data_IF_577067043986
#
_entry.id   IF_577067043986
#
_cell.length_a   1.000
_cell.length_b   1.000
_cell.length_c   1.000
_cell.angle_alpha   90.00
_cell.angle_beta   90.00
_cell.angle_gamma   90.00
#
_symmetry.space_group_name_H-M   'P 1'
#
loop_
_entity.id
_entity.type
_entity.pdbx_description
1 polymer ?
#
# COMPACT_ATOMS: atom_id res chain seq x y z
N UNK A 1 -6.88 -35.34 42.47
CA UNK A 1 -5.76 -34.55 42.80
C UNK A 1 -5.39 -35.21 41.55
N UNK A 2 -4.13 -33.87 40.70
CA UNK A 2 -3.47 -34.57 39.13
C UNK A 2 -1.82 -35.24 40.10
N UNK A 3 -1.71 -36.55 39.28
CA UNK A 3 -0.46 -37.64 39.55
C UNK A 3 0.54 -36.25 39.25
N UNK A 4 1.97 -37.13 39.83
CA UNK A 4 3.29 -36.39 39.49
C UNK A 4 3.80 -36.22 38.40
N UNK A 5 3.16 -37.74 37.62
CA UNK A 5 3.28 -37.83 36.04
C UNK A 5 3.04 -36.86 35.42
N UNK A 6 1.34 -36.35 35.65
CA UNK A 6 0.90 -35.56 34.92
C UNK A 6 0.90 -34.06 35.07
N UNK A 7 1.88 -33.90 36.09
CA UNK A 7 2.55 -32.33 36.43
C UNK A 7 3.61 -32.29 35.79
N UNK A 8 4.72 -33.28 35.93
CA UNK A 8 6.00 -33.18 34.96
C UNK A 8 5.51 -32.83 33.14
N UNK A 9 4.46 -34.11 32.97
CA UNK A 9 4.21 -33.99 31.73
C UNK A 9 3.85 -31.96 31.07
N UNK A 10 3.05 -32.10 31.92
CA UNK A 10 2.43 -30.46 31.77
C UNK A 10 3.68 -29.80 31.88
N UNK A 11 4.30 -29.11 32.82
CA UNK A 11 5.94 -28.87 32.95
C UNK A 11 6.76 -28.93 31.39
N UNK A 12 6.65 -30.06 31.20
CA UNK A 12 7.43 -30.54 29.63
C UNK A 12 6.56 -29.30 28.44
N UNK A 13 5.29 -29.42 28.68
CA UNK A 13 4.44 -29.00 27.75
C UNK A 13 4.47 -27.54 27.87
N UNK A 14 4.34 -27.05 28.32
CA UNK A 14 4.79 -25.67 29.02
C UNK A 14 5.94 -24.90 28.39
N UNK A 15 7.16 -25.74 28.42
CA UNK A 15 8.71 -25.41 28.35
C UNK A 15 8.51 -25.14 26.62
N UNK A 16 7.96 -26.52 26.28
CA UNK A 16 7.60 -26.80 24.68
C UNK A 16 6.98 -25.29 24.02
N UNK A 17 6.25 -24.90 24.29
CA UNK A 17 5.14 -24.19 24.06
C UNK A 17 5.88 -22.54 23.94
N UNK A 18 6.38 -22.25 25.28
CA UNK A 18 7.21 -21.10 25.31
C UNK A 18 8.18 -21.04 24.67
N UNK A 19 9.05 -21.80 23.94
CA UNK A 19 10.32 -22.27 22.82
C UNK A 19 9.54 -21.64 21.63
N UNK A 20 8.49 -22.91 21.26
CA UNK A 20 7.88 -22.76 20.26
C UNK A 20 7.35 -20.74 20.05
N UNK A 21 6.62 -20.36 21.39
CA UNK A 21 6.29 -19.55 21.59
C UNK A 21 7.20 -17.97 20.90
N UNK A 22 8.65 -18.30 21.82
CA UNK A 22 9.89 -17.83 21.25
C UNK A 22 10.46 -17.59 19.90
N UNK A 23 10.30 -18.73 19.23
CA UNK A 23 10.77 -18.73 18.15
C UNK A 23 9.95 -18.78 17.19
N UNK A 24 8.44 -17.84 16.83
CA UNK A 24 7.91 -17.10 16.33
C UNK A 24 8.36 -16.06 15.58
N UNK A 25 8.10 -15.72 14.55
CA UNK A 25 8.13 -14.51 13.67
C UNK A 25 7.06 -13.55 14.59
N UNK A 26 6.57 -12.55 13.94
CA UNK A 26 5.52 -11.93 14.44
C UNK A 26 4.58 -12.02 13.65
N UNK A 27 4.31 -12.40 12.43
CA UNK A 27 3.83 -12.81 11.51
C UNK A 27 2.78 -13.82 11.61
N UNK A 28 4.03 -15.14 12.57
CA UNK A 28 3.45 -16.43 12.93
C UNK A 28 2.92 -15.99 14.17
N UNK A 29 3.30 -15.23 15.35
CA UNK A 29 2.54 -14.79 16.40
C UNK A 29 1.35 -14.73 16.03
N UNK A 30 0.52 -13.64 15.09
CA UNK A 30 -0.54 -12.99 14.74
C UNK A 30 -1.22 -14.50 14.05
N UNK A 31 -1.12 -15.03 13.20
CA UNK A 31 -1.58 -16.10 13.53
C UNK A 31 -1.95 -16.98 14.15
N UNK A 32 -1.34 -17.30 15.24
CA UNK A 32 -1.57 -18.55 16.60
C UNK A 32 -2.23 -17.67 17.11
N UNK A 33 -2.80 -16.33 17.31
CA UNK A 33 -3.79 -16.27 18.12
C UNK A 33 -5.21 -15.80 17.34
N UNK A 34 -6.42 -16.11 18.39
CA UNK A 34 -7.39 -16.57 17.72
C UNK A 34 -7.80 -15.07 16.71
N UNK A 35 -7.63 -13.78 17.14
CA UNK A 35 -7.88 -12.56 16.71
C UNK A 35 -7.33 -12.46 15.16
N UNK A 36 -6.21 -12.90 15.30
CA UNK A 36 -5.36 -12.93 14.11
C UNK A 36 -5.48 -13.80 13.07
N UNK A 37 -5.28 -15.05 13.21
CA UNK A 37 -6.42 -16.14 12.78
C UNK A 37 -7.49 -16.15 11.99
N UNK A 38 -8.49 -15.09 12.98
CA UNK A 38 -9.87 -14.57 12.13
C UNK A 38 -9.76 -13.72 11.08
N UNK A 39 -8.44 -12.84 10.96
CA UNK A 39 -8.27 -11.41 10.37
C UNK A 39 -8.46 -11.74 9.08
N UNK A 40 -9.36 -10.85 8.24
CA UNK A 40 -9.52 -11.43 6.73
C UNK A 40 -8.59 -10.25 6.17
N UNK A 41 -8.09 -10.73 4.88
CA UNK A 41 -7.44 -9.50 4.44
C UNK A 41 -8.05 -8.27 3.94
N UNK A 42 -7.35 -6.85 3.74
CA UNK A 42 -7.88 -6.04 3.37
C UNK A 42 -8.73 -5.94 1.79
N UNK A 43 -10.02 -5.12 1.71
CA UNK A 43 -10.34 -5.33 0.22
C UNK A 43 -11.04 -6.60 0.32
N UNK A 44 -10.92 -7.67 0.78
CA UNK A 44 -11.53 -9.00 0.76
C UNK A 44 -13.07 -9.23 1.06
N UNK A 45 -13.44 -8.92 1.93
CA UNK A 45 -14.87 -8.20 2.66
C UNK A 45 -15.75 -7.86 2.12
N UNK A 46 -15.08 -7.05 1.17
CA UNK A 46 -16.21 -5.72 0.42
C UNK A 46 -16.57 -4.11 1.90
N UNK A 47 -15.98 -4.52 2.68
CA UNK A 47 -16.02 -3.83 4.13
C UNK A 47 -15.24 -3.28 3.98
N UNK A 48 -14.55 -1.37 4.35
CA UNK A 48 -13.87 -0.53 4.45
C UNK A 48 -13.96 0.95 4.00
N UNK A 49 -13.64 1.84 3.61
CA UNK A 49 -13.59 2.92 3.43
C UNK A 49 -12.71 3.09 1.72
N UNK A 50 -11.89 2.45 1.41
CA UNK A 50 -11.26 2.44 0.03
C UNK A 50 -11.68 0.87 -1.11
N UNK A 51 -11.31 1.27 -1.97
CA UNK A 51 -11.26 0.37 -3.14
C UNK A 51 -9.83 0.07 -3.39
N UNK A 52 -9.41 -0.93 -3.34
CA UNK A 52 -8.35 -1.85 -4.01
C UNK A 52 -7.39 -1.81 -5.60
N UNK A 53 -7.11 -0.82 -6.08
CA UNK A 53 -6.18 -0.97 -7.23
C UNK A 53 -4.96 -1.79 -7.26
N UNK A 54 -4.48 -3.23 -7.22
CA UNK A 54 -3.31 -3.66 -7.85
C UNK A 54 -2.88 -3.17 -8.93
N UNK A 55 -1.47 -2.56 -8.57
CA UNK A 55 -0.57 -2.63 -10.53
C UNK A 55 0.37 -3.28 -9.95
N UNK A 56 1.26 -4.04 -9.05
CA UNK A 56 2.21 -5.04 -9.35
C UNK A 56 1.84 -5.85 -7.93
N UNK A 57 2.72 -7.13 -8.01
CA UNK A 57 2.52 -8.06 -6.99
C UNK A 57 3.09 -7.68 -6.03
N UNK A 58 2.78 -8.44 -4.77
CA UNK A 58 3.15 -7.73 -3.25
C UNK A 58 4.60 -7.98 -3.17
N UNK A 59 4.77 -9.30 -3.76
CA UNK A 59 5.86 -9.91 -3.76
C UNK A 59 7.34 -9.51 -4.02
N UNK A 60 7.30 -8.78 -5.22
CA UNK A 60 8.53 -7.81 -5.39
C UNK A 60 8.60 -6.85 -4.35
N UNK A 61 8.20 -6.63 -3.52
CA UNK A 61 8.82 -5.12 -2.45
C UNK A 61 9.00 -6.09 -0.95
N UNK A 62 10.16 -5.66 0.06
CA UNK A 62 10.16 -5.80 1.36
C UNK A 62 9.40 -4.95 2.10
N UNK A 63 9.07 -3.89 1.96
CA UNK A 63 8.69 -2.39 3.03
C UNK A 63 7.74 -1.52 2.31
N UNK A 64 6.65 -1.40 2.75
CA UNK A 64 5.56 -0.51 2.29
C UNK A 64 5.20 0.93 3.16
N UNK A 65 4.68 1.91 2.09
CA UNK A 65 4.84 3.04 2.84
C UNK A 65 3.54 3.82 2.23
N UNK A 66 2.57 4.32 2.91
CA UNK A 66 0.92 5.00 2.47
C UNK A 66 0.99 6.42 2.62
N UNK A 67 0.82 7.10 1.90
CA UNK A 67 0.53 8.22 1.37
C UNK A 67 -0.52 8.75 1.16
N UNK A 68 -1.19 9.86 1.45
CA UNK A 68 -2.36 10.60 0.47
C UNK A 68 -1.71 11.29 -0.72
N UNK A 69 -2.51 11.06 -1.90
CA UNK A 69 -2.16 11.84 -2.91
C UNK A 69 -2.85 12.57 -3.42
N UNK A 70 -3.49 13.92 -2.88
CA UNK A 70 -4.44 14.72 -3.19
C UNK A 70 -5.21 15.17 -2.34
N UNK A 71 -6.28 15.35 -1.48
CA UNK A 71 -6.86 15.46 -0.57
C UNK A 71 -6.63 14.62 0.63
N UNK A 72 -6.98 14.54 1.77
CA UNK A 72 -6.95 13.93 2.78
C UNK A 72 -8.16 12.66 2.94
N UNK A 73 -7.45 11.08 2.89
CA UNK A 73 -8.63 10.28 3.26
C UNK A 73 -9.03 9.76 1.40
N UNK A 74 -8.89 10.66 0.72
CA UNK A 74 -9.24 10.52 -0.81
C UNK A 74 -9.10 9.39 -1.23
N UNK A 75 -7.39 9.98 -1.93
CA UNK A 75 -6.77 8.93 -3.07
C UNK A 75 -5.18 8.67 -2.20
N UNK A 76 -5.38 7.25 -1.90
CA UNK A 76 -4.14 6.95 -1.43
C UNK A 76 -2.83 5.81 -2.15
N UNK A 77 -1.42 6.39 -2.19
CA UNK A 77 -0.45 5.70 -2.87
C UNK A 77 -0.21 4.40 -1.85
N UNK A 78 0.07 3.52 -2.03
CA UNK A 78 0.92 2.20 -1.41
C UNK A 78 2.03 2.18 -2.51
N UNK A 79 3.35 2.42 -1.99
CA UNK A 79 4.29 2.58 -2.36
C UNK A 79 5.11 1.18 -1.75
N UNK A 80 5.91 0.25 -2.37
CA UNK A 80 7.05 -0.39 -2.18
C UNK A 80 8.13 -0.41 -2.56
N UNK A 81 9.19 -0.61 -1.67
CA UNK A 81 10.81 -0.51 -1.60
C UNK A 81 11.02 -2.03 -2.07
N UNK A 82 11.98 -2.25 -3.29
CA UNK A 82 12.66 -3.56 -3.75
C UNK A 82 13.50 -3.74 -3.42
N UNK A 83 14.26 -5.18 -3.40
CA UNK A 83 15.46 -5.57 -2.94
C UNK A 83 16.66 -4.89 -3.35
N UNK A 84 16.62 -4.41 -4.87
CA UNK A 84 17.16 -3.55 -5.53
C UNK A 84 16.94 -1.91 -4.69
N UNK A 85 16.44 -1.94 -3.77
CA UNK A 85 16.36 -0.42 -3.02
C UNK A 85 15.34 0.55 -4.05
N UNK A 86 14.69 0.37 -4.83
CA UNK A 86 14.32 0.98 -5.71
C UNK A 86 12.92 1.01 -5.18
N UNK A 87 12.25 2.48 -5.35
CA UNK A 87 10.68 2.27 -5.01
C UNK A 87 9.67 2.64 -6.39
N UNK A 88 8.79 1.63 -6.07
CA UNK A 88 8.15 1.40 -6.90
C UNK A 88 6.19 1.56 -6.16
N UNK A 89 5.20 2.12 -6.92
CA UNK A 89 3.95 1.80 -6.87
C UNK A 89 3.60 0.47 -6.79
N UNK A 90 2.63 -0.05 -5.64
CA UNK A 90 2.32 -1.40 -5.61
C UNK A 90 0.75 -1.50 -5.79
N UNK A 91 0.07 -0.44 -5.20
CA UNK A 91 -0.92 -0.17 -5.44
C UNK A 91 -2.06 1.05 -4.78
N UNK A 92 -2.90 1.50 -5.72
CA UNK A 92 -3.97 2.88 -5.17
C UNK A 92 -5.07 2.14 -4.62
N UNK A 93 -4.69 3.27 -3.43
CA UNK A 93 -6.33 3.29 -2.74
C UNK A 93 -7.30 4.49 -2.72
N UNK A 94 -8.53 4.04 -3.52
CA UNK A 94 -9.43 4.97 -3.83
C UNK A 94 -10.73 5.17 -2.90
N UNK A 95 -10.38 6.16 -2.32
CA UNK A 95 -11.62 6.71 -1.35
C UNK A 95 -13.54 6.08 -1.95
N UNK A 96 -13.92 5.08 -1.51
CA UNK A 96 -15.56 5.02 -1.84
C UNK A 96 -16.34 5.85 -1.78
N UNK A 97 -16.02 7.11 -1.62
CA UNK A 97 -16.89 8.33 -1.92
C UNK A 97 -16.16 9.29 -3.21
N UNK A 98 -15.04 9.16 -3.87
CA UNK A 98 -14.32 9.15 -4.77
C UNK A 98 -14.43 8.35 -6.25
N UNK A 99 -15.46 7.26 -6.04
CA UNK A 99 -15.83 6.00 -7.11
C UNK A 99 -16.61 5.31 -6.25
N UNK A 100 -17.35 4.14 -7.00
CA UNK A 100 -18.65 3.57 -7.10
C UNK A 100 -18.22 2.28 -7.69
N UNK A 101 -18.73 0.77 -7.93
CA UNK A 101 -18.54 0.05 -8.82
C UNK A 101 -20.07 -0.63 -9.51
N UNK A 102 -19.94 -0.09 -10.32
CA UNK A 102 -21.01 -0.19 -11.53
C UNK A 102 -20.94 -1.49 -12.76
N UNK A 103 -21.79 -2.78 -12.96
CA UNK A 103 -21.97 -3.59 -13.60
C UNK A 103 -20.24 -4.52 -13.55
N UNK A 104 -19.84 -4.45 -12.13
CA UNK A 104 -18.29 -5.17 -11.57
C UNK A 104 -17.45 -3.83 -12.31
N UNK A 105 -17.80 -2.93 -13.08
CA UNK A 105 -16.03 -2.18 -13.10
C UNK A 105 -16.24 -1.07 -11.60
N UNK A 106 -15.01 -0.76 -11.91
CA UNK A 106 -14.70 0.42 -10.75
C UNK A 106 -14.91 1.99 -11.98
N UNK A 107 -16.41 2.57 -11.68
CA UNK A 107 -16.57 4.32 -11.99
C UNK A 107 -15.57 4.73 -11.44
N UNK A 108 -15.08 5.85 -11.71
CA UNK A 108 -14.52 7.12 -10.92
C UNK A 108 -15.47 7.92 -10.67
N UNK A 109 -15.74 9.19 -9.21
CA UNK A 109 -17.10 9.73 -9.38
C UNK A 109 -15.84 11.25 -9.88
N UNK A 110 -14.71 11.31 -8.56
CA UNK A 110 -14.14 12.58 -8.80
C UNK A 110 -13.50 12.60 -9.90
N UNK A 111 -12.86 13.87 -9.84
CA UNK A 111 -11.81 14.40 -11.00
C UNK A 111 -10.40 13.46 -11.55
N UNK A 112 -10.11 13.63 -9.57
CA UNK A 112 -8.50 13.46 -9.24
C UNK A 112 -8.68 11.71 -9.39
N UNK A 113 -9.68 10.43 -8.81
CA UNK A 113 -9.78 9.51 -9.29
C UNK A 113 -10.07 8.90 -10.78
N UNK A 114 -10.94 10.03 -11.50
CA UNK A 114 -11.03 9.82 -13.13
C UNK A 114 -9.32 9.64 -13.57
N UNK A 115 -8.30 10.83 -13.06
CA UNK A 115 -7.20 11.29 -13.53
C UNK A 115 -6.22 10.27 -13.43
N UNK A 116 -6.49 9.55 -11.90
CA UNK A 116 -5.76 7.80 -11.62
C UNK A 116 -6.02 7.07 -12.94
N UNK A 117 -7.09 6.75 -12.89
CA UNK A 117 -7.73 5.33 -13.89
C UNK A 117 -7.26 5.56 -15.07
N UNK A 118 -7.36 6.65 -15.83
CA UNK A 118 -6.91 7.28 -16.88
C UNK A 118 -5.20 6.74 -17.08
N UNK A 119 -4.28 7.31 -16.01
CA UNK A 119 -2.82 7.22 -15.86
C UNK A 119 -2.62 5.58 -15.93
N UNK A 120 -3.59 4.24 -14.99
CA UNK A 120 -3.18 3.31 -15.30
C UNK A 120 -2.43 2.81 -16.61
N UNK A 121 -2.01 1.47 -16.71
CA UNK A 121 -1.79 1.34 -17.74
C UNK A 121 -2.72 0.31 -18.57
N UNK A 122 -3.88 0.15 -17.81
CA UNK A 122 -5.31 -0.73 -18.03
C UNK A 122 -6.40 -0.48 -16.87
N UNK A 123 -7.65 -0.24 -18.28
CA UNK A 123 -8.84 -0.39 -17.10
C UNK A 123 -8.67 -1.34 -15.21
N UNK A 124 -8.78 -0.89 -14.45
CA UNK A 124 -8.96 -1.72 -13.37
C UNK A 124 -10.56 -2.84 -13.35
N UNK A 125 -9.65 -4.09 -13.40
CA UNK A 125 -10.89 -5.37 -13.36
C UNK A 125 -10.74 -5.52 -12.53
N UNK A 126 -11.84 -6.00 -12.26
CA UNK A 126 -12.29 -6.99 -10.62
C UNK A 126 -12.06 -8.23 -10.26
N UNK A 127 -11.29 -8.52 -9.11
CA UNK A 127 -11.28 -9.44 -8.69
C UNK A 127 -11.71 -10.16 -7.52
N UNK A 128 -11.92 -9.21 -6.39
CA UNK A 128 -12.75 -10.34 -5.45
C UNK A 128 -13.36 -8.88 -4.31
N UNK A 129 -14.20 -8.62 -3.74
CA UNK A 129 -14.72 -7.65 -2.44
C UNK A 129 -14.27 -6.26 -3.44
N UNK A 130 -13.30 -5.38 -2.81
CA UNK A 130 -13.52 -4.10 -3.41
C UNK A 130 -11.76 -4.54 -3.83
N UNK A 131 -11.47 -5.57 -3.87
CA UNK A 131 -10.06 -5.45 -5.06
C UNK A 131 -10.37 -5.34 -6.52
N UNK A 132 -8.99 -4.80 -7.25
CA UNK A 132 -9.20 -4.83 -8.38
C UNK A 132 -7.78 -4.59 -9.04
N UNK A 133 -7.61 -4.95 -10.22
CA UNK A 133 -5.95 -5.01 -10.49
C UNK A 133 -5.82 -4.37 -12.01
N UNK A 134 -4.83 -3.38 -12.10
CA UNK A 134 -5.11 -2.84 -13.59
C UNK A 134 -2.94 -3.21 -13.93
N UNK A 135 -2.64 -2.99 -14.98
CA UNK A 135 -1.64 -3.13 -15.39
C UNK A 135 -1.18 -1.51 -14.75
N UNK A 136 0.51 -1.40 -14.50
CA UNK A 136 1.34 0.32 -14.09
C UNK A 136 0.82 1.12 -15.33
N UNK A 137 0.94 2.37 -14.79
CA UNK A 137 1.13 2.96 -15.81
C UNK A 137 2.37 3.01 -16.69
N UNK A 138 2.10 3.81 -18.22
CA UNK A 138 3.64 3.97 -19.01
C UNK A 138 4.84 3.85 -18.16
N UNK A 139 5.99 3.28 -18.70
CA UNK A 139 7.18 3.69 -17.96
C UNK A 139 7.41 4.87 -18.39
N UNK A 140 7.79 5.77 -17.94
CA UNK A 140 7.82 7.53 -18.56
C UNK A 140 9.84 7.76 -18.91
N UNK A 141 10.39 7.60 -19.91
CA UNK A 141 11.58 7.93 -19.75
C UNK A 141 12.29 8.81 -19.26
N UNK A 142 13.22 9.10 -18.22
CA UNK A 142 14.02 10.03 -17.86
C UNK A 142 13.98 11.55 -18.27
N UNK A 143 14.47 11.90 -19.80
CA UNK A 143 14.50 12.79 -20.07
C UNK A 143 12.99 13.28 -20.15
N UNK A 144 11.79 12.61 -20.10
CA UNK A 144 10.36 13.11 -20.22
C UNK A 144 10.13 13.41 -18.64
N UNK A 145 10.70 12.62 -17.61
CA UNK A 145 10.35 12.63 -16.20
C UNK A 145 9.96 14.22 -15.46
N UNK A 146 11.13 15.53 -15.70
CA UNK A 146 10.63 16.25 -15.48
C UNK A 146 9.16 17.16 -16.47
N UNK A 147 8.03 17.50 -16.15
CA UNK A 147 7.32 18.30 -16.97
C UNK A 147 7.39 19.68 -16.39
N UNK A 148 6.76 20.26 -17.99
CA UNK A 148 6.56 21.53 -18.30
C UNK A 148 6.53 22.20 -17.20
N UNK A 149 5.59 22.23 -16.05
CA UNK A 149 5.52 22.60 -15.04
C UNK A 149 6.41 22.74 -14.06
N UNK A 150 7.01 20.99 -14.00
CA UNK A 150 8.18 21.28 -12.80
C UNK A 150 9.26 21.72 -13.39
N UNK A 151 10.03 22.11 -14.93
CA UNK A 151 11.02 22.43 -15.29
C UNK A 151 10.66 24.33 -14.97
N UNK A 152 9.27 24.72 -15.19
CA UNK A 152 8.78 26.24 -14.82
C UNK A 152 8.98 26.83 -13.20
N UNK A 153 8.52 25.72 -12.56
CA UNK A 153 8.85 25.73 -10.89
C UNK A 153 10.08 25.79 -10.70
N UNK A 154 11.12 24.87 -11.33
CA UNK A 154 12.20 24.86 -10.94
C UNK A 154 13.12 25.77 -11.32
N UNK A 155 12.70 27.06 -12.62
CA UNK A 155 13.97 27.81 -13.10
C UNK A 155 13.50 29.14 -12.00
N UNK A 156 11.95 29.16 -11.61
CA UNK A 156 11.41 30.11 -10.82
C UNK A 156 12.06 30.04 -9.38
N UNK A 157 12.33 28.82 -8.77
CA UNK A 157 12.60 28.86 -7.65
C UNK A 157 14.38 29.29 -7.49
N UNK A 158 14.87 28.82 -8.76
CA UNK A 158 16.57 29.31 -9.05
C UNK A 158 16.66 30.62 -9.08
N UNK A 159 15.90 31.27 -9.86
CA UNK A 159 15.72 32.85 -9.81
C UNK A 159 15.35 33.74 -8.85
N UNK A 160 14.78 33.28 -7.73
CA UNK A 160 14.14 33.43 -6.30
C UNK A 160 15.62 33.70 -5.65
N UNK A 161 16.33 32.26 -5.90
CA UNK A 161 17.55 31.88 -5.07
C UNK A 161 18.77 32.61 -5.39
N UNK A 162 18.86 32.99 -6.59
CA UNK A 162 19.76 33.99 -6.86
C UNK A 162 19.50 35.38 -6.76
N UNK A 163 17.97 35.98 -6.78
CA UNK A 163 17.87 37.37 -6.03
C UNK A 163 18.09 37.53 -4.96
N UNK A 164 17.53 36.52 -3.79
CA UNK A 164 18.32 36.27 -2.91
C UNK A 164 19.71 36.53 -2.34
N UNK A 165 20.36 35.77 -3.13
CA UNK A 165 21.67 35.66 -2.87
C UNK A 165 22.55 37.08 -3.31
N UNK A 166 21.95 38.01 -4.73
CA UNK A 166 22.53 39.18 -5.04
C UNK A 166 22.21 40.27 -4.10
N UNK A 167 21.38 39.63 -2.88
CA UNK A 167 20.63 41.26 -2.23
C UNK A 167 21.52 40.95 -0.49
N UNK A 168 22.11 39.72 -0.75
CA UNK A 168 23.05 39.45 0.44
C UNK A 168 24.84 40.07 0.79
N UNK A 169 24.99 39.97 -0.59
CA UNK A 169 25.99 40.53 -1.14
C UNK A 169 25.97 42.08 -1.60
#
# INVERSE_FOLDING_TARGET
>A
MATEKQRQAARKNIKKAQTRWKSMSSSAHSKAQPEGRGRKKPGTTGEGNYYHVEVRPKDEFTTFRTQDVGGEGHLQRVAGKRSSGSWATVKWLIGKEDAHVEDGKLVPDTKDAKDLIKKLGSEPVHKRGDRFEAKPGRNIPEREKPTAAQTRARRQNIKKAQATRRKKS
#
